data_IF_135737044530
#
_entry.id   IF_135737044530
#
_cell.length_a   1.000
_cell.length_b   1.000
_cell.length_c   1.000
_cell.angle_alpha   90.00
_cell.angle_beta   90.00
_cell.angle_gamma   90.00
#
_symmetry.space_group_name_H-M   'P 1'
#
loop_
_entity.id
_entity.type
_entity.pdbx_description
1 polymer ?
#
# COMPACT_ATOMS: atom_id res chain seq x y z
N UNK A 1 -26.80 -7.81 -0.61
CA UNK A 1 -25.76 -8.62 -0.76
C UNK A 1 -25.80 -10.05 -1.17
N UNK A 2 -26.53 -11.16 -1.05
CA UNK A 2 -26.72 -12.70 -1.86
C UNK A 2 -26.81 -12.63 -3.06
N UNK A 3 -27.40 -11.36 -3.32
CA UNK A 3 -28.01 -11.28 -4.99
C UNK A 3 -26.48 -11.21 -6.10
N UNK A 4 -25.43 -10.16 -5.71
CA UNK A 4 -24.29 -10.04 -6.22
C UNK A 4 -23.77 -11.04 -6.05
N UNK A 5 -23.88 -12.18 -5.74
CA UNK A 5 -21.95 -13.16 -5.53
C UNK A 5 -22.64 -14.32 -6.39
N UNK A 6 -24.16 -14.34 -6.56
CA UNK A 6 -24.43 -15.05 -8.23
C UNK A 6 -24.11 -14.58 -9.09
N UNK A 7 -24.52 -13.26 -9.42
CA UNK A 7 -24.39 -12.98 -10.62
C UNK A 7 -22.97 -12.80 -11.49
N UNK A 8 -21.64 -12.65 -10.27
CA UNK A 8 -20.49 -13.00 -10.43
C UNK A 8 -20.02 -14.05 -10.68
N UNK A 9 -20.25 -14.81 -10.46
CA UNK A 9 -19.87 -16.06 -10.23
C UNK A 9 -20.42 -16.88 -11.74
N UNK A 10 -21.47 -16.39 -12.08
CA UNK A 10 -22.49 -16.64 -13.09
C UNK A 10 -21.52 -16.09 -14.30
N UNK A 11 -21.16 -14.88 -13.85
CA UNK A 11 -20.40 -14.18 -15.45
C UNK A 11 -18.94 -14.87 -15.51
N UNK A 12 -18.45 -14.66 -14.41
CA UNK A 12 -17.00 -16.12 -14.86
C UNK A 12 -17.47 -17.41 -15.26
N UNK A 13 -18.47 -18.15 -15.05
CA UNK A 13 -18.67 -19.79 -15.80
C UNK A 13 -18.75 -19.13 -16.83
N UNK A 14 -19.70 -17.99 -17.64
CA UNK A 14 -20.31 -17.69 -18.65
C UNK A 14 -19.05 -17.50 -19.94
N UNK A 15 -17.93 -16.85 -19.49
CA UNK A 15 -16.97 -16.30 -20.04
C UNK A 15 -15.95 -17.73 -19.80
N UNK A 16 -15.80 -18.06 -19.09
CA UNK A 16 -15.01 -19.64 -19.06
C UNK A 16 -15.91 -20.11 -20.24
N UNK A 17 -16.97 -20.53 -20.15
CA UNK A 17 -17.53 -21.56 -21.19
C UNK A 17 -17.75 -20.88 -22.43
N UNK A 18 -17.80 -19.47 -22.88
CA UNK A 18 -17.24 -18.91 -24.13
C UNK A 18 -16.09 -18.87 -24.38
N UNK A 19 -14.96 -19.16 -23.43
CA UNK A 19 -13.69 -19.14 -24.23
C UNK A 19 -13.69 -20.86 -24.55
N UNK A 20 -14.04 -22.19 -24.25
CA UNK A 20 -14.28 -23.31 -24.99
C UNK A 20 -15.20 -23.10 -25.87
N UNK A 21 -15.87 -22.34 -26.42
CA UNK A 21 -16.25 -22.95 -28.09
C UNK A 21 -15.30 -21.90 -28.90
N UNK A 22 -15.03 -20.94 -28.71
CA UNK A 22 -14.06 -20.53 -29.63
C UNK A 22 -12.49 -21.03 -29.75
N UNK A 23 -12.07 -21.81 -29.18
CA UNK A 23 -10.86 -22.69 -29.88
C UNK A 23 -9.42 -21.63 -29.48
N UNK A 24 -9.91 -20.49 -28.06
CA UNK A 24 -8.79 -19.62 -28.15
C UNK A 24 -8.28 -20.06 -26.53
N UNK A 25 -6.65 -20.08 -26.46
CA UNK A 25 -6.47 -20.11 -25.16
C UNK A 25 -6.41 -19.36 -24.02
N UNK A 26 -7.09 -18.80 -23.24
CA UNK A 26 -6.90 -17.48 -22.46
C UNK A 26 -5.98 -18.12 -21.43
N UNK A 27 -4.59 -17.05 -20.89
CA UNK A 27 -4.06 -17.83 -20.03
C UNK A 27 -4.27 -17.78 -18.43
N UNK A 28 -4.58 -18.90 -18.16
CA UNK A 28 -5.04 -18.93 -16.98
C UNK A 28 -4.34 -19.71 -15.38
N UNK A 29 -4.35 -18.65 -14.85
CA UNK A 29 -3.12 -18.31 -13.75
C UNK A 29 -3.66 -18.41 -12.37
N UNK A 30 -2.84 -18.59 -11.33
CA UNK A 30 -3.52 -18.56 -9.96
C UNK A 30 -2.70 -19.55 -8.47
N UNK A 31 -3.36 -18.93 -7.11
CA UNK A 31 -3.13 -19.32 -6.28
C UNK A 31 -3.76 -19.93 -5.54
N UNK A 32 -3.67 -20.97 -4.51
CA UNK A 32 -4.27 -21.12 -3.45
C UNK A 32 -2.80 -20.82 -2.41
N UNK A 33 -3.49 -20.12 -1.35
CA UNK A 33 -2.24 -20.80 -0.21
C UNK A 33 -3.36 -20.29 1.07
N UNK A 34 -2.44 -20.81 2.23
CA UNK A 34 -2.86 -20.63 3.34
C UNK A 34 -1.63 -19.85 4.23
N UNK A 35 -2.06 -19.24 4.95
CA UNK A 35 -1.50 -18.21 5.75
C UNK A 35 -2.25 -18.33 7.61
N UNK A 36 -1.10 -18.89 8.14
CA UNK A 36 -1.64 -18.96 9.02
C UNK A 36 0.01 -18.37 10.29
N UNK A 37 -0.67 -17.38 11.32
CA UNK A 37 -0.04 -16.78 11.83
C UNK A 37 -0.24 -16.92 13.70
N UNK A 38 0.32 -16.96 14.65
CA UNK A 38 0.63 -17.22 15.98
C UNK A 38 1.37 -15.89 16.54
N UNK A 39 0.31 -15.51 17.85
CA UNK A 39 1.03 -14.23 18.71
C UNK A 39 2.20 -14.57 19.34
N UNK A 40 3.09 -14.49 19.90
CA UNK A 40 4.95 -14.98 20.19
C UNK A 40 4.26 -14.73 21.83
N UNK A 41 3.04 -13.64 22.19
CA UNK A 41 2.89 -13.05 23.49
C UNK A 41 1.31 -13.15 23.78
N UNK A 42 1.29 -13.36 25.80
CA UNK A 42 0.56 -13.59 26.22
C UNK A 42 0.00 -15.06 25.73
N UNK A 43 -1.25 -15.57 25.72
CA UNK A 43 -2.38 -16.90 25.67
C UNK A 43 -1.34 -18.24 23.98
N UNK A 44 -0.65 -17.43 23.60
CA UNK A 44 0.25 -17.60 22.16
C UNK A 44 -1.34 -17.90 21.25
N UNK A 45 -2.43 -17.34 21.05
CA UNK A 45 -3.33 -16.64 20.23
C UNK A 45 -3.00 -16.77 18.47
N UNK A 46 -3.68 -17.54 17.74
CA UNK A 46 -4.01 -17.24 16.55
C UNK A 46 -3.97 -15.63 16.26
N UNK A 47 -3.31 -15.03 15.53
CA UNK A 47 -3.52 -13.63 15.09
C UNK A 47 -3.93 -13.70 13.19
N UNK A 48 -4.08 -15.15 13.15
CA UNK A 48 -4.50 -15.46 11.25
C UNK A 48 -4.72 -16.57 11.33
N UNK A 49 -5.84 -16.59 10.42
CA UNK A 49 -5.61 -17.94 9.42
C UNK A 49 -6.26 -17.47 8.46
N UNK A 50 -5.79 -17.51 7.60
CA UNK A 50 -6.61 -17.22 6.33
C UNK A 50 -6.17 -18.03 5.14
N UNK A 51 -7.29 -18.45 4.12
CA UNK A 51 -7.25 -19.44 2.97
C UNK A 51 -7.36 -18.33 1.86
N UNK A 52 -6.35 -18.52 0.75
CA UNK A 52 -6.74 -17.54 -0.16
C UNK A 52 -6.27 -18.52 -1.28
N UNK A 53 -7.78 -18.14 -2.31
CA UNK A 53 -8.08 -18.26 -3.42
C UNK A 53 -7.73 -17.10 -4.27
N UNK A 54 -6.79 -17.36 -5.49
CA UNK A 54 -6.91 -16.27 -6.25
C UNK A 54 -6.57 -16.73 -7.47
N UNK A 55 -7.33 -16.01 -9.01
CA UNK A 55 -7.29 -16.38 -10.25
C UNK A 55 -6.72 -15.08 -10.75
N UNK A 56 -5.91 -15.74 -12.33
CA UNK A 56 -5.65 -14.49 -13.12
C UNK A 56 -5.98 -14.89 -14.25
N UNK A 57 -6.78 -14.58 -15.13
CA UNK A 57 -7.26 -14.20 -16.28
C UNK A 57 -6.63 -13.19 -17.31
N UNK A 58 -5.72 -13.77 -17.97
CA UNK A 58 -5.19 -12.53 -18.78
C UNK A 58 -4.98 -13.20 -20.77
N UNK A 59 -5.17 -12.64 -21.54
CA UNK A 59 -4.83 -13.04 -22.67
C UNK A 59 -4.46 -11.03 -23.72
N UNK A 60 -3.55 -11.11 -24.02
CA UNK A 60 -3.70 -10.25 -25.03
C UNK A 60 -3.53 -10.64 -26.44
N UNK A 61 -4.47 -10.20 -27.81
CA UNK A 61 -4.67 -10.38 -29.42
C UNK A 61 -4.50 -9.20 -30.01
N UNK A 62 -3.58 -9.23 -30.44
CA UNK A 62 -3.35 -8.31 -31.72
C UNK A 62 -2.84 -6.50 -30.79
N UNK A 63 -3.41 -5.66 -30.89
CA UNK A 63 -3.91 -4.48 -29.98
C UNK A 63 -4.63 -3.98 -29.27
N UNK A 64 -5.33 -5.46 -28.55
CA UNK A 64 -6.03 -5.21 -27.17
C UNK A 64 -5.74 -6.36 -26.24
N UNK A 65 -5.62 -6.37 -25.11
CA UNK A 65 -5.28 -7.01 -24.31
C UNK A 65 -6.26 -6.80 -22.59
N UNK A 66 -6.74 -7.92 -22.22
CA UNK A 66 -7.10 -7.74 -21.14
C UNK A 66 -6.98 -8.28 -20.01
N UNK A 67 -7.15 -8.24 -18.54
CA UNK A 67 -6.67 -8.94 -17.45
C UNK A 67 -8.19 -8.82 -16.24
N UNK A 68 -8.12 -10.17 -15.32
CA UNK A 68 -9.29 -10.34 -14.55
C UNK A 68 -8.73 -10.55 -13.61
N UNK A 69 -8.63 -10.25 -12.62
CA UNK A 69 -7.94 -11.13 -11.02
C UNK A 69 -9.16 -11.14 -10.10
N UNK A 70 -9.52 -11.87 -9.42
CA UNK A 70 -10.25 -12.41 -8.64
C UNK A 70 -9.98 -12.71 -7.68
N UNK A 71 -10.02 -12.43 -6.43
CA UNK A 71 -9.34 -13.59 -5.23
C UNK A 71 -10.81 -13.42 -4.26
N UNK A 72 -10.23 -14.37 -3.50
CA UNK A 72 -11.08 -14.96 -2.19
C UNK A 72 -10.14 -15.06 -1.21
N UNK A 73 -10.79 -14.24 0.26
CA UNK A 73 -10.03 -14.59 1.42
C UNK A 73 -11.13 -14.84 2.21
N UNK A 74 -11.02 -16.09 2.90
CA UNK A 74 -11.66 -17.12 3.67
C UNK A 74 -10.82 -16.96 5.13
N UNK A 75 -11.61 -16.41 6.26
CA UNK A 75 -10.69 -16.23 7.47
C UNK A 75 -11.70 -17.02 8.09
N UNK A 76 -10.91 -17.71 9.54
CA UNK A 76 -11.74 -18.59 9.91
C UNK A 76 -12.46 -17.81 10.96
N UNK A 77 -12.14 -16.84 11.52
CA UNK A 77 -12.75 -16.11 12.51
C UNK A 77 -13.02 -14.99 12.09
N UNK A 78 -13.72 -14.51 10.73
CA UNK A 78 -14.18 -12.99 10.59
C UNK A 78 -15.14 -13.50 9.00
N UNK A 79 -16.20 -12.10 8.16
CA UNK A 79 -16.39 -12.77 7.16
C UNK A 79 -15.39 -13.19 6.10
N UNK A 80 -15.81 -13.51 5.24
CA UNK A 80 -15.33 -14.23 3.82
C UNK A 80 -15.13 -13.14 2.79
N UNK A 81 -13.67 -12.29 2.89
CA UNK A 81 -14.02 -11.38 1.75
C UNK A 81 -13.52 -11.54 0.10
N UNK A 82 -14.08 -11.16 -0.76
CA UNK A 82 -14.64 -11.53 -2.17
C UNK A 82 -13.95 -10.19 -2.86
N UNK A 83 -13.06 -10.18 -3.97
CA UNK A 83 -12.61 -8.91 -4.52
C UNK A 83 -11.96 -8.93 -5.64
N UNK A 84 -11.85 -7.92 -6.61
CA UNK A 84 -11.39 -7.89 -7.75
C UNK A 84 -10.04 -7.22 -7.33
N UNK A 85 -8.80 -7.90 -7.48
CA UNK A 85 -7.66 -6.87 -7.42
C UNK A 85 -7.69 -5.96 -8.67
N UNK A 86 -7.85 -6.51 -10.06
CA UNK A 86 -7.74 -6.26 -11.24
C UNK A 86 -8.49 -6.45 -12.23
N UNK A 87 -9.06 -5.14 -13.08
CA UNK A 87 -9.90 -5.59 -14.34
C UNK A 87 -9.77 -4.99 -15.11
N UNK A 88 -8.93 -4.78 -16.15
CA UNK A 88 -9.06 -3.94 -17.14
C UNK A 88 -8.86 -4.29 -18.76
N UNK A 89 -8.86 -3.55 -19.54
CA UNK A 89 -8.55 -3.89 -20.57
C UNK A 89 -7.67 -2.64 -21.19
N UNK A 90 -6.46 -3.24 -22.23
CA UNK A 90 -5.12 -2.66 -22.62
C UNK A 90 -5.22 -2.28 -24.20
N UNK A 91 -5.23 -1.49 -24.46
CA UNK A 91 -5.53 -1.41 -26.25
C UNK A 91 -4.37 -0.46 -26.81
N UNK A 92 -3.30 -1.13 -27.49
CA UNK A 92 -2.11 -0.76 -27.80
C UNK A 92 -2.33 -0.04 -29.46
N UNK A 93 -1.59 1.31 -29.65
CA UNK A 93 -1.30 1.91 -30.32
C UNK A 93 0.15 1.79 -30.75
N UNK A 94 0.59 2.67 -31.89
CA UNK A 94 1.73 2.89 -32.14
C UNK A 94 2.84 3.59 -31.64
N UNK A 95 2.18 4.70 -31.35
CA UNK A 95 3.10 5.70 -30.27
C UNK A 95 2.93 5.91 -29.11
N UNK A 96 1.22 5.30 -28.90
CA UNK A 96 0.75 5.06 -27.01
C UNK A 96 0.19 4.42 -27.05
N UNK A 97 0.06 3.52 -25.30
CA UNK A 97 -0.89 2.43 -25.04
C UNK A 97 -2.40 3.08 -24.28
N UNK A 98 -3.32 2.67 -23.71
CA UNK A 98 -4.48 2.59 -23.42
C UNK A 98 -5.07 1.47 -22.17
N UNK A 99 -4.81 2.16 -20.80
CA UNK A 99 -5.15 1.36 -19.88
C UNK A 99 -6.61 1.61 -19.08
N UNK A 100 -7.70 0.98 -19.36
CA UNK A 100 -8.72 1.19 -18.98
C UNK A 100 -9.82 0.20 -18.18
N UNK A 101 -9.99 0.47 -17.11
CA UNK A 101 -10.59 -0.24 -16.02
C UNK A 101 -9.97 -0.29 -14.27
N UNK A 102 -10.12 -1.31 -13.69
CA UNK A 102 -9.93 -1.45 -12.37
C UNK A 102 -8.22 -1.71 -12.16
N UNK A 103 -7.02 -1.25 -12.07
CA UNK A 103 -5.34 -2.02 -11.90
C UNK A 103 -4.85 -0.78 -10.64
N UNK A 104 -3.97 -1.53 -10.61
CA UNK A 104 -2.67 -1.19 -9.67
C UNK A 104 -2.17 -0.32 -10.53
N UNK A 105 -1.48 0.90 -10.34
CA UNK A 105 -0.72 1.57 -10.47
C UNK A 105 0.40 2.01 -9.80
N UNK A 106 1.83 1.68 -9.88
CA UNK A 106 3.07 2.08 -8.96
C UNK A 106 4.17 2.58 -9.59
N UNK A 107 4.31 3.73 -8.59
CA UNK A 107 5.12 4.58 -9.02
C UNK A 107 6.56 4.59 -7.85
N UNK A 108 7.42 5.39 -8.30
CA UNK A 108 8.57 5.36 -6.96
C UNK A 108 9.42 4.13 -7.20
N UNK A 109 10.90 4.05 -6.26
CA UNK A 109 11.56 3.06 -6.34
C UNK A 109 11.80 2.27 -4.81
N UNK A 110 11.68 3.25 -3.77
CA UNK A 110 11.94 2.52 -2.35
C UNK A 110 11.03 1.28 -2.49
N UNK A 111 11.84 0.31 -1.49
CA UNK A 111 11.38 -0.77 -0.79
C UNK A 111 10.85 -0.62 0.71
N UNK A 112 9.27 -1.30 0.19
CA UNK A 112 8.51 -1.19 1.74
C UNK A 112 8.02 0.50 2.28
N UNK A 113 8.93 1.83 1.15
CA UNK A 113 8.23 2.59 1.91
C UNK A 113 7.37 3.37 0.58
N UNK A 114 6.62 4.32 1.11
CA UNK A 114 5.72 4.82 -0.16
C UNK A 114 5.54 6.06 0.14
N UNK A 115 6.22 7.04 -1.09
CA UNK A 115 6.71 8.08 -1.21
C UNK A 115 6.05 8.66 -2.43
N UNK A 116 6.00 8.45 -3.40
CA UNK A 116 6.16 8.89 -4.96
C UNK A 116 4.88 7.72 -5.53
N UNK A 117 4.59 6.58 -4.59
CA UNK A 117 3.73 5.56 -4.69
C UNK A 117 2.51 5.84 -4.32
N UNK A 118 1.86 7.08 -5.05
CA UNK A 118 0.98 7.74 -4.13
C UNK A 118 -0.89 7.77 -5.07
N UNK A 119 -0.45 6.74 -6.39
CA UNK A 119 -1.85 6.30 -7.08
C UNK A 119 -2.79 5.54 -6.59
N UNK A 120 -1.96 4.24 -6.28
CA UNK A 120 -2.74 2.86 -5.26
C UNK A 120 -3.36 3.06 -3.97
N UNK A 121 -3.79 3.31 -3.37
CA UNK A 121 -4.63 3.15 -1.90
C UNK A 121 -4.21 2.07 -1.45
N UNK A 122 -3.85 1.73 -0.18
CA UNK A 122 -3.19 1.28 0.43
C UNK A 122 -4.12 0.17 1.40
N UNK A 123 -4.18 -1.45 1.10
CA UNK A 123 -4.87 -1.90 2.15
C UNK A 123 -3.63 -2.29 3.40
N UNK A 124 -3.86 -1.61 4.29
CA UNK A 124 -2.94 -1.48 6.05
C UNK A 124 -4.10 -2.34 6.70
N UNK A 125 -5.31 -3.22 6.20
CA UNK A 125 -5.80 -3.64 7.12
C UNK A 125 -5.42 -5.26 8.24
N UNK A 126 -4.07 -5.55 7.47
CA UNK A 126 -3.02 -6.22 8.63
C UNK A 126 -1.67 -5.15 8.57
N UNK A 127 -1.91 -3.97 9.39
CA UNK A 127 -0.96 -2.91 9.14
C UNK A 127 0.27 -3.26 7.68
N UNK A 128 1.67 -3.28 7.84
CA UNK A 128 2.32 -3.57 6.63
C UNK A 128 2.61 -5.17 6.49
N UNK A 129 1.96 -5.82 6.75
CA UNK A 129 2.37 -7.45 6.51
C UNK A 129 1.53 -7.86 5.49
N UNK A 130 0.85 -7.67 4.92
CA UNK A 130 0.74 -7.76 3.70
C UNK A 130 1.99 -7.62 2.72
N UNK A 131 1.09 -9.20 1.29
CA UNK A 131 2.21 -9.25 0.82
C UNK A 131 2.50 -7.97 -0.06
N UNK A 132 3.75 -7.51 -0.91
CA UNK A 132 3.96 -6.48 -1.79
C UNK A 132 2.18 -6.07 -2.93
N UNK A 133 2.35 -7.25 -3.62
CA UNK A 133 0.86 -6.53 -4.72
C UNK A 133 -0.18 -7.12 -4.04
N UNK A 134 -0.15 -7.64 -2.56
CA UNK A 134 -1.33 -6.87 -1.93
C UNK A 134 -2.29 -5.82 -1.47
N UNK A 135 -0.65 -5.00 -0.30
CA UNK A 135 -1.07 -4.45 0.12
C UNK A 135 -1.23 -2.69 -0.95
N UNK A 136 -1.27 -2.55 -2.31
CA UNK A 136 -1.42 -2.17 -3.27
C UNK A 136 -3.36 -2.45 -3.20
N UNK A 137 -3.92 -1.84 -3.35
CA UNK A 137 -5.40 -1.56 -3.78
C UNK A 137 -5.53 -1.38 -5.24
N UNK A 138 -6.01 -1.93 -6.19
CA UNK A 138 -6.69 -1.44 -7.33
C UNK A 138 -7.53 -0.49 -7.55
N UNK A 139 -7.46 0.73 -8.21
CA UNK A 139 -8.25 1.62 -8.60
C UNK A 139 -8.50 1.80 -10.17
N UNK A 140 -9.87 1.94 -10.60
CA UNK A 140 -10.55 2.42 -11.78
C UNK A 140 -9.83 3.47 -12.22
N UNK A 141 -9.12 3.32 -12.99
CA UNK A 141 -8.76 4.65 -14.02
C UNK A 141 -8.60 4.07 -15.68
N UNK A 142 -8.41 5.70 -16.10
CA UNK A 142 -8.05 5.21 -17.38
C UNK A 142 -6.47 5.89 -17.17
N UNK A 143 -5.52 5.15 -18.03
CA UNK A 143 -3.91 5.19 -17.90
C UNK A 143 -3.26 5.14 -19.29
N UNK A 144 -2.72 6.61 -19.80
CA UNK A 144 -2.05 6.48 -21.27
C UNK A 144 -0.78 6.75 -20.83
N UNK A 145 0.01 5.86 -21.56
CA UNK A 145 1.40 6.02 -21.65
C UNK A 145 1.67 5.95 -23.04
N UNK A 146 2.37 7.72 -23.45
CA UNK A 146 2.77 8.01 -24.91
C UNK A 146 4.40 7.68 -24.52
N UNK A 147 5.13 7.34 -26.08
CA UNK A 147 6.07 6.66 -25.60
C UNK A 147 6.91 7.51 -27.03
N UNK A 148 8.12 8.17 -26.35
CA UNK A 148 8.97 9.21 -27.04
C UNK A 148 10.52 8.68 -27.19
N UNK A 149 11.06 7.80 -27.88
CA UNK A 149 12.33 6.92 -27.92
C UNK A 149 12.35 6.04 -27.05
N UNK A 150 13.40 6.33 -26.08
CA UNK A 150 13.48 5.90 -24.79
C UNK A 150 12.61 6.19 -23.90
N UNK A 151 12.43 7.76 -23.65
CA UNK A 151 11.03 7.97 -22.89
C UNK A 151 9.68 7.55 -22.91
N UNK A 152 9.01 7.73 -21.26
CA UNK A 152 7.68 7.42 -20.99
C UNK A 152 6.86 8.57 -20.82
N UNK A 153 5.95 9.07 -21.16
CA UNK A 153 4.92 10.49 -20.43
C UNK A 153 3.78 9.58 -20.57
N UNK A 154 3.69 9.06 -19.00
CA UNK A 154 2.03 8.72 -18.44
C UNK A 154 1.42 9.14 -17.90
N UNK A 155 0.21 9.63 -18.27
CA UNK A 155 -1.04 10.11 -18.16
C UNK A 155 -1.82 9.22 -17.20
N UNK A 156 -2.64 9.32 -15.99
CA UNK A 156 -3.36 8.76 -15.26
C UNK A 156 -5.27 9.75 -14.51
N UNK A 157 -5.87 9.03 -15.00
CA UNK A 157 -7.20 9.89 -14.67
C UNK A 157 -8.02 8.69 -13.63
N UNK A 158 -8.35 9.43 -12.90
CA UNK A 158 -9.09 8.28 -11.35
C UNK A 158 -10.54 9.66 -11.15
N UNK A 159 -11.22 9.08 -11.65
CA UNK A 159 -12.93 9.77 -11.38
C UNK A 159 -13.42 9.46 -10.07
N UNK A 160 -12.80 8.30 -9.52
CA UNK A 160 -13.44 7.90 -8.15
C UNK A 160 -12.90 7.70 -6.89
N UNK A 161 -12.65 8.79 -5.98
CA UNK A 161 -11.31 8.16 -5.21
C UNK A 161 -11.47 7.52 -4.36
N UNK A 162 -10.92 6.67 -3.81
CA UNK A 162 -10.86 5.42 -2.95
C UNK A 162 -9.75 5.50 -2.10
N UNK A 163 -10.26 5.46 -0.53
CA UNK A 163 -9.31 5.88 0.32
C UNK A 163 -8.43 4.32 0.94
N UNK A 164 -7.20 5.06 1.86
CA UNK A 164 -6.86 3.58 2.46
C UNK A 164 -7.82 2.97 3.34
N UNK A 165 -7.45 1.40 3.12
CA UNK A 165 -8.29 0.82 3.82
C UNK A 165 -7.59 0.71 5.35
N UNK A 166 -7.91 1.13 6.52
CA UNK A 166 -7.51 0.66 8.00
C UNK A 166 -8.10 -0.69 8.53
N UNK A 167 -7.30 -0.93 9.45
CA UNK A 167 -7.42 -2.02 9.82
C UNK A 167 -9.20 -1.65 10.76
N UNK A 168 -9.92 -3.07 11.01
CA UNK A 168 -10.92 -2.81 12.03
C UNK A 168 -10.98 -2.51 13.48
N UNK A 169 -11.56 -1.84 14.19
CA UNK A 169 -11.91 -1.74 15.60
C UNK A 169 -11.60 -2.62 16.35
N UNK A 170 -11.52 -3.81 15.76
CA UNK A 170 -11.54 -5.41 17.04
C UNK A 170 -10.37 -5.86 16.16
N UNK A 171 -9.17 -5.37 15.01
CA UNK A 171 -8.54 -6.30 14.77
C UNK A 171 -7.30 -5.70 15.73
N UNK A 172 -6.32 -6.79 16.13
CA UNK A 172 -4.87 -6.47 16.85
C UNK A 172 -3.92 -5.42 15.78
N UNK A 173 -4.22 -5.04 14.22
CA UNK A 173 -3.62 -4.04 14.14
C UNK A 173 -4.23 -2.49 14.01
N UNK A 174 -5.51 -2.82 14.81
CA UNK A 174 -6.14 -1.24 14.90
C UNK A 174 -5.34 -0.25 15.99
N UNK A 175 -4.64 0.78 15.43
CA UNK A 175 -4.15 1.56 16.47
C UNK A 175 -5.27 1.98 17.85
N UNK A 176 -4.04 2.62 18.92
CA UNK A 176 -4.51 2.45 20.03
C UNK A 176 -5.28 3.73 19.65
N UNK A 177 -6.35 4.00 20.59
CA UNK A 177 -7.45 5.57 19.94
C UNK A 177 -6.34 6.55 20.88
N UNK A 178 -5.96 7.57 19.87
CA UNK A 178 -5.64 8.72 19.99
C UNK A 178 -6.57 9.05 20.73
N UNK A 179 -7.92 9.32 21.06
CA UNK A 179 -8.54 10.51 21.28
C UNK A 179 -9.24 9.64 23.09
N UNK A 180 -10.02 10.79 23.67
CA UNK A 180 -10.81 9.69 25.16
C UNK A 180 -11.56 8.91 24.43
N UNK A 181 -11.94 7.68 25.42
CA UNK A 181 -12.53 6.80 25.21
C UNK A 181 -14.35 7.49 25.39
N UNK A 182 -14.66 8.55 25.55
CA UNK A 182 -15.97 9.15 25.73
C UNK A 182 -16.16 9.85 24.05
N UNK A 183 -14.96 9.68 22.96
CA UNK A 183 -15.12 10.81 21.83
C UNK A 183 -16.17 10.22 21.18
N UNK A 184 -16.82 10.83 20.20
CA UNK A 184 -17.92 10.43 19.15
C UNK A 184 -16.66 11.10 17.93
N UNK A 185 -17.65 9.75 17.10
CA UNK A 185 -17.25 9.95 15.86
C UNK A 185 -18.23 10.22 14.77
N UNK A 186 -18.41 11.53 14.27
CA UNK A 186 -19.29 11.81 12.89
C UNK A 186 -18.37 11.92 11.71
N UNK A 187 -18.79 11.05 10.99
CA UNK A 187 -18.18 10.09 9.77
C UNK A 187 -19.38 11.10 8.64
N UNK A 188 -20.53 12.19 8.85
CA UNK A 188 -20.93 12.75 7.87
C UNK A 188 -20.05 13.69 7.04
N UNK A 189 -18.79 14.04 7.09
CA UNK A 189 -17.50 14.37 6.35
C UNK A 189 -16.93 13.31 5.50
N UNK A 190 -17.29 12.30 6.03
CA UNK A 190 -15.57 11.32 5.55
C UNK A 190 -15.89 10.54 3.84
N UNK A 191 -16.63 11.48 3.94
CA UNK A 191 -17.42 10.96 1.99
C UNK A 191 -16.74 11.69 0.76
N UNK A 192 -16.14 11.81 0.24
CA UNK A 192 -15.39 12.28 -1.19
C UNK A 192 -16.94 11.74 -2.43
N UNK A 193 -17.80 12.67 -2.50
CA UNK A 193 -19.19 12.43 -3.07
C UNK A 193 -18.09 12.38 -4.53
N UNK A 194 -19.05 11.07 -5.39
CA UNK A 194 -18.26 10.56 -7.22
C UNK A 194 -19.09 11.66 -7.93
N UNK A 195 -18.54 12.57 -8.19
CA UNK A 195 -18.23 14.26 -9.10
C UNK A 195 -17.32 14.15 -9.95
N UNK A 196 -16.88 14.36 -11.33
CA UNK A 196 -16.30 14.88 -11.96
C UNK A 196 -15.62 16.05 -11.33
N UNK A 197 -15.85 16.81 -10.43
CA UNK A 197 -14.70 17.51 -9.96
C UNK A 197 -14.37 17.17 -8.55
N UNK A 198 -14.59 16.13 -8.29
CA UNK A 198 -14.00 15.30 -7.04
C UNK A 198 -12.71 13.86 -7.95
N UNK A 199 -12.73 14.00 -9.14
CA UNK A 199 -11.71 13.21 -9.97
C UNK A 199 -10.22 13.61 -9.49
N UNK A 200 -9.64 12.45 -9.74
CA UNK A 200 -7.80 12.98 -9.62
C UNK A 200 -6.97 12.82 -10.85
N UNK A 201 -6.20 13.40 -10.89
CA UNK A 201 -4.92 13.41 -11.89
C UNK A 201 -3.83 13.10 -11.66
N UNK A 202 -3.00 12.75 -12.78
CA UNK A 202 -1.25 12.40 -12.01
C UNK A 202 -1.31 12.30 -13.45
N UNK A 203 0.18 12.57 -14.06
CA UNK A 203 1.09 12.69 -14.92
C UNK A 203 2.68 12.23 -14.34
N UNK A 204 2.90 11.39 -15.13
CA UNK A 204 4.66 11.04 -15.12
C UNK A 204 5.48 11.05 -16.31
N UNK A 205 6.61 11.39 -15.98
CA UNK A 205 7.93 11.37 -17.78
C UNK A 205 9.20 10.89 -16.94
N UNK A 206 8.97 9.10 -17.66
CA UNK A 206 10.50 8.22 -17.23
C UNK A 206 11.32 8.34 -18.14
N UNK A 207 12.27 8.98 -18.30
CA UNK A 207 13.51 8.64 -18.71
C UNK A 207 14.54 7.63 -18.57
N UNK A 208 14.86 7.08 -19.67
CA UNK A 208 15.83 6.06 -19.40
C UNK A 208 16.99 6.32 -20.42
N UNK A 209 18.31 6.52 -19.58
CA UNK A 209 20.00 6.62 -20.67
C UNK A 209 20.77 5.82 -19.71
N UNK A 210 21.57 5.16 -20.72
CA UNK A 210 22.98 4.39 -20.59
C UNK A 210 23.38 4.60 -19.11
N UNK A 211 23.26 5.60 -18.23
CA UNK A 211 23.84 6.09 -16.67
C UNK A 211 22.79 6.18 -15.91
N UNK A 212 21.61 6.61 -15.88
CA UNK A 212 20.56 6.69 -14.89
C UNK A 212 18.91 6.65 -15.49
N UNK A 213 18.69 6.14 -14.77
CA UNK A 213 17.18 5.89 -14.57
C UNK A 213 16.68 7.13 -13.96
N UNK A 214 15.49 7.67 -14.66
CA UNK A 214 14.97 8.93 -13.65
C UNK A 214 13.34 9.10 -13.86
N UNK A 215 12.60 9.29 -12.96
CA UNK A 215 11.14 9.76 -13.38
C UNK A 215 11.10 11.12 -12.72
N UNK A 216 10.31 11.68 -13.19
CA UNK A 216 9.30 13.17 -12.67
C UNK A 216 7.96 13.30 -12.65
N UNK A 217 7.12 13.61 -11.88
CA UNK A 217 5.85 12.84 -11.36
C UNK A 217 5.12 14.27 -10.88
N UNK A 218 3.90 14.84 -11.04
CA UNK A 218 2.90 15.50 -10.53
C UNK A 218 1.51 14.97 -10.32
N UNK A 219 0.38 15.22 -9.24
CA UNK A 219 -0.49 14.24 -8.95
C UNK A 219 -1.42 15.74 -8.46
N UNK A 220 -2.36 15.63 -8.50
CA UNK A 220 -3.42 16.48 -8.12
C UNK A 220 -5.17 15.90 -7.61
N UNK A 221 -5.00 15.18 -6.40
CA UNK A 221 -5.21 13.77 -5.70
C UNK A 221 -6.41 14.27 -4.48
N UNK A 222 -6.90 13.69 -3.72
CA UNK A 222 -7.41 13.47 -2.19
C UNK A 222 -5.69 12.84 -1.47
N UNK A 223 -6.27 12.83 -0.06
CA UNK A 223 -5.29 12.55 1.01
C UNK A 223 -6.10 11.42 0.76
N UNK A 224 -5.31 10.35 0.91
CA UNK A 224 -5.43 8.67 1.04
C UNK A 224 -6.09 8.47 2.73
N UNK A 225 -5.34 9.16 3.35
CA UNK A 225 -5.37 9.30 4.94
C UNK A 225 -6.32 11.27 5.22
N UNK A 226 -7.50 10.50 6.08
CA UNK A 226 -8.60 11.28 6.57
C UNK A 226 -7.52 12.26 7.77
N UNK A 227 -7.91 13.84 7.49
CA UNK A 227 -7.80 14.85 9.13
C UNK A 227 -8.49 14.16 9.80
N UNK A 228 -8.46 14.47 10.73
CA UNK A 228 -9.12 14.16 12.18
C UNK A 228 -9.47 15.39 13.21
N UNK A 229 -10.44 16.26 12.07
CA UNK A 229 -11.28 17.65 12.86
C UNK A 229 -11.78 17.06 14.30
N UNK A 230 -11.47 18.35 14.82
CA UNK A 230 -11.73 18.17 16.40
C UNK A 230 -12.57 19.24 16.88
N UNK A 231 -14.29 18.54 17.18
CA UNK A 231 -15.16 19.71 17.79
C UNK A 231 -14.60 19.48 19.15
N UNK A 232 -14.62 20.20 19.91
CA UNK A 232 -14.45 20.31 21.13
C UNK A 232 -15.65 21.02 22.01
N UNK A 233 -16.88 20.52 22.59
CA UNK A 233 -18.25 21.04 23.61
C UNK A 233 -17.95 21.13 24.25
N UNK A 234 -18.87 21.62 25.55
CA UNK A 234 -19.39 21.30 26.92
C UNK A 234 -21.23 21.38 27.00
N UNK A 235 -20.93 20.44 27.59
CA UNK A 235 -22.69 20.05 27.99
C UNK A 235 -23.16 21.36 29.03
N UNK A 236 -24.05 22.00 28.54
CA UNK A 236 -24.69 23.27 29.01
C UNK A 236 -25.39 22.65 30.66
N UNK A 237 -25.59 21.51 30.56
CA UNK A 237 -26.59 20.89 31.38
C UNK A 237 -25.51 19.94 32.81
N UNK A 238 -25.03 19.55 32.17
CA UNK A 238 -23.51 18.42 32.99
C UNK A 238 -22.47 19.43 33.18
N UNK A 239 -21.96 20.64 32.32
CA UNK A 239 -20.98 21.17 32.45
C UNK A 239 -19.62 20.05 32.05
N UNK A 240 -19.88 18.54 31.59
CA UNK A 240 -18.65 18.19 30.73
C UNK A 240 -18.14 18.05 29.70
N UNK A 241 -17.01 18.07 29.45
CA UNK A 241 -16.77 18.24 27.94
C UNK A 241 -16.73 17.08 27.02
N UNK A 242 -17.08 17.44 26.20
CA UNK A 242 -17.66 16.74 24.60
C UNK A 242 -15.84 16.86 23.62
N UNK A 243 -16.18 15.95 23.13
CA UNK A 243 -15.12 15.43 22.18
C UNK A 243 -15.66 15.04 21.01
N UNK A 244 -16.06 14.98 19.90
CA UNK A 244 -16.66 15.00 18.48
C UNK A 244 -15.17 15.23 17.43
N UNK A 245 -15.05 13.73 16.85
CA UNK A 245 -14.08 13.37 16.16
C UNK A 245 -14.75 13.39 14.52
N UNK A 246 -13.95 14.31 13.91
CA UNK A 246 -14.75 13.82 12.17
C UNK A 246 -13.90 13.60 11.32
N UNK A 247 -13.47 13.09 11.26
CA UNK A 247 -12.72 12.33 10.19
C UNK A 247 -12.76 13.03 8.47
N UNK A 248 -11.89 13.48 7.72
CA UNK A 248 -12.62 14.61 6.81
C UNK A 248 -11.07 14.63 5.45
N UNK A 249 -11.83 13.94 4.34
CA UNK A 249 -10.65 13.73 3.61
C UNK A 249 -10.47 15.00 2.49
N UNK A 250 -8.44 15.80 2.53
CA UNK A 250 -8.17 16.92 1.95
C UNK A 250 -7.93 16.86 0.63
N UNK A 251 -7.77 17.70 -0.24
CA UNK A 251 -6.84 17.81 -1.56
C UNK A 251 -6.03 18.47 -1.41
N UNK A 252 -4.64 17.45 -1.71
CA UNK A 252 -3.49 17.13 -1.97
C UNK A 252 -2.76 17.69 -3.06
N UNK A 253 -1.84 18.24 -3.57
CA UNK A 253 -1.16 18.10 -4.62
C UNK A 253 0.26 17.49 -4.49
N UNK A 254 1.14 17.04 -5.37
CA UNK A 254 2.50 16.45 -5.02
C UNK A 254 3.01 17.26 -6.17
N UNK A 255 4.19 17.06 -6.31
CA UNK A 255 5.22 17.07 -7.19
C UNK A 255 6.58 16.47 -6.81
N UNK A 256 6.85 15.58 -7.20
CA UNK A 256 8.23 14.54 -6.98
C UNK A 256 8.88 13.66 -8.12
N UNK A 257 10.03 13.08 -7.79
CA UNK A 257 10.79 12.35 -8.53
C UNK A 257 11.85 10.89 -8.28
N UNK A 258 12.02 10.20 -8.95
CA UNK A 258 13.00 9.17 -8.41
C UNK A 258 14.21 9.01 -9.21
N UNK A 259 15.23 8.82 -9.00
CA UNK A 259 16.29 8.33 -9.81
C UNK A 259 16.70 7.06 -9.25
N UNK A 260 17.44 6.15 -10.03
CA UNK A 260 18.43 5.24 -10.10
C UNK A 260 19.91 4.62 -11.07
N UNK A 261 20.73 4.47 -10.35
CA UNK A 261 21.82 4.30 -11.10
C UNK A 261 22.87 3.59 -10.62
N UNK A 262 24.22 2.73 -10.98
CA UNK A 262 24.95 2.27 -10.90
C UNK A 262 26.30 2.48 -11.17
N UNK A 263 27.17 2.51 -10.00
CA UNK A 263 27.91 3.04 -10.18
C UNK A 263 29.46 2.20 -9.42
N UNK A 264 30.31 1.12 -9.98
CA UNK A 264 31.19 0.25 -9.69
C UNK A 264 30.14 -0.98 -9.25
N UNK A 265 29.26 -1.27 -9.02
CA UNK A 265 28.50 -1.99 -8.79
C UNK A 265 27.38 -2.50 -7.39
N UNK A 266 27.31 -0.75 -7.03
CA UNK A 266 26.46 -0.51 -6.10
C UNK A 266 25.50 0.27 -6.83
N UNK A 267 24.13 -0.16 -6.59
CA UNK A 267 23.15 1.10 -6.84
C UNK A 267 22.62 2.08 -6.01
N UNK A 268 22.56 3.09 -6.63
CA UNK A 268 22.26 3.94 -5.52
C UNK A 268 20.85 4.50 -6.28
N UNK A 269 20.14 4.65 -5.34
CA UNK A 269 18.93 5.16 -5.60
C UNK A 269 17.87 6.47 -4.81
N UNK A 270 17.19 7.08 -5.23
CA UNK A 270 16.66 8.04 -4.22
C UNK A 270 15.30 8.44 -5.16
N UNK A 271 14.91 9.51 -3.98
CA UNK A 271 12.65 9.52 -4.43
C UNK A 271 13.06 11.06 -3.42
N UNK A 272 11.97 11.67 -4.43
CA UNK A 272 11.65 12.93 -3.06
C UNK A 272 10.05 13.45 -3.92
N UNK A 273 9.50 13.86 -2.65
CA UNK A 273 8.01 14.27 -3.10
C UNK A 273 7.72 15.39 -2.09
N UNK A 274 7.56 16.50 -3.14
CA UNK A 274 7.12 18.15 -2.18
C UNK A 274 5.19 17.46 -2.67
N UNK A 275 4.62 17.65 -1.08
CA UNK A 275 3.26 17.99 -1.21
C UNK A 275 2.55 19.25 -0.25
N UNK A 276 1.42 19.62 -0.80
CA UNK A 276 0.63 20.91 -0.73
C UNK A 276 -0.69 20.46 -0.14
N UNK A 277 -0.93 20.95 0.80
CA UNK A 277 -2.33 20.84 1.20
C UNK A 277 -3.05 19.49 2.68
N UNK A 278 -1.70 19.20 2.95
CA UNK A 278 -1.92 18.06 4.28
C UNK A 278 -2.01 18.67 5.18
N UNK A 279 -3.17 18.47 5.95
CA UNK A 279 -3.62 18.72 7.43
C UNK A 279 -2.81 17.82 8.34
N UNK A 280 -2.99 18.55 9.40
CA UNK A 280 -1.66 17.76 10.41
C UNK A 280 -2.86 17.53 11.90
N UNK A 281 -2.78 16.78 12.88
CA UNK A 281 -3.21 17.35 14.42
C UNK A 281 -2.66 18.86 14.65
N UNK A 282 -3.12 19.45 15.46
CA UNK A 282 -2.72 20.91 16.25
C UNK A 282 -2.90 20.42 17.76
N UNK A 283 -2.38 20.57 18.75
CA UNK A 283 -2.79 21.07 19.97
C UNK A 283 -2.54 22.78 20.69
N UNK A 284 -2.47 23.65 19.13
CA UNK A 284 -3.11 24.98 19.58
C UNK A 284 -4.53 25.40 19.67
N UNK A 285 -5.24 25.53 21.01
CA UNK A 285 -6.60 25.81 21.10
C UNK A 285 -6.74 27.08 20.28
N UNK A 286 -6.36 27.97 19.66
CA UNK A 286 -6.53 28.71 18.50
C UNK A 286 -6.85 28.02 17.40
N UNK A 287 -5.89 26.59 16.92
CA UNK A 287 -6.49 25.74 15.52
C UNK A 287 -7.83 25.54 15.37
N UNK A 288 -8.18 25.86 14.48
CA UNK A 288 -9.80 25.75 14.27
C UNK A 288 -9.93 24.09 13.70
N UNK A 289 -10.92 23.73 14.35
CA UNK A 289 -10.91 22.05 14.72
C UNK A 289 -9.88 21.00 15.08
N UNK A 290 -9.09 21.40 15.87
CA UNK A 290 -7.92 20.86 16.09
C UNK A 290 -6.85 20.10 14.67
N UNK A 291 -7.02 20.97 13.75
CA UNK A 291 -5.50 20.96 12.54
C UNK A 291 -5.42 21.89 12.07
N UNK A 292 -4.19 21.61 11.17
CA UNK A 292 -3.45 22.78 10.48
C UNK A 292 -3.01 22.67 9.20
N UNK A 293 -3.15 23.04 8.27
CA UNK A 293 -2.49 22.64 7.12
C UNK A 293 -0.97 23.03 6.80
N UNK A 294 -0.34 22.41 6.71
CA UNK A 294 1.06 22.34 6.22
C UNK A 294 1.44 21.45 4.59
N UNK A 295 2.99 22.13 4.23
CA UNK A 295 3.42 21.59 3.28
C UNK A 295 4.17 20.60 4.16
N UNK A 296 4.73 19.71 3.14
CA UNK A 296 5.81 19.01 3.75
C UNK A 296 6.72 18.11 2.08
N UNK A 297 7.91 17.92 2.90
CA UNK A 297 8.57 16.93 1.96
C UNK A 297 9.27 15.59 2.18
N UNK A 298 8.93 14.42 2.01
CA UNK A 298 9.39 13.35 1.97
C UNK A 298 10.28 12.47 1.03
N UNK A 299 11.74 12.32 1.24
CA UNK A 299 12.82 11.98 0.55
C UNK A 299 13.62 10.29 1.19
N UNK A 300 14.05 9.70 0.72
CA UNK A 300 14.75 8.82 0.27
C UNK A 300 16.12 8.87 -0.45
N UNK A 301 16.82 8.07 0.46
CA UNK A 301 18.42 7.70 -0.48
C UNK A 301 18.33 6.19 0.12
N UNK A 302 19.09 5.24 -0.99
CA UNK A 302 18.79 3.75 -1.04
C UNK A 302 20.36 3.62 -1.61
N UNK A 303 21.36 2.46 -0.91
CA UNK A 303 22.12 1.89 -1.52
C UNK A 303 21.71 0.19 -1.60
N UNK A 304 22.15 -0.48 -2.78
CA UNK A 304 21.71 -1.96 -2.91
C UNK A 304 23.16 -2.52 -3.18
N UNK A 305 23.65 -3.61 -2.89
CA UNK A 305 24.75 -4.10 -3.13
C UNK A 305 25.03 -5.75 -2.86
N UNK A 306 25.80 -6.61 -3.66
CA UNK A 306 26.00 -7.89 -3.33
C UNK A 306 27.31 -8.06 -2.89
N UNK A 307 27.39 -8.74 -1.86
CA UNK A 307 28.51 -8.74 -1.17
C UNK A 307 28.25 -10.57 -0.38
N UNK A 308 29.48 -11.32 -1.03
CA UNK A 308 29.68 -12.53 -1.11
C UNK A 308 28.29 -13.08 -1.30
N UNK A 309 27.57 -13.44 -2.03
CA UNK A 309 26.55 -13.49 -2.75
C UNK A 309 25.16 -13.30 -1.54
N UNK A 310 25.92 -12.29 -0.56
CA UNK A 310 24.03 -11.65 0.13
C UNK A 310 23.75 -10.58 -0.73
N UNK A 311 22.13 -10.23 -0.93
CA UNK A 311 21.95 -8.89 -1.07
C UNK A 311 21.73 -8.24 0.02
N UNK A 312 22.43 -7.09 0.35
CA UNK A 312 22.50 -5.47 1.06
C UNK A 312 21.65 -4.68 0.55
N UNK A 313 20.63 -4.28 0.89
CA UNK A 313 19.64 -2.61 0.74
C UNK A 313 19.84 -2.29 1.95
N UNK A 314 20.32 -1.18 1.72
CA UNK A 314 19.80 -0.46 2.96
C UNK A 314 19.50 1.47 2.69
N UNK A 315 18.21 1.87 3.14
CA UNK A 315 17.21 2.77 2.84
C UNK A 315 17.18 4.17 4.33
N UNK A 316 17.20 5.21 3.98
CA UNK A 316 17.22 6.00 4.47
C UNK A 316 16.08 7.03 4.38
N UNK A 317 14.89 7.49 4.77
CA UNK A 317 14.26 8.09 4.90
C UNK A 317 13.58 8.97 5.89
N UNK A 318 13.26 10.40 5.22
CA UNK A 318 13.00 11.10 5.87
C UNK A 318 11.82 12.30 5.43
N UNK A 319 10.96 12.32 6.62
CA UNK A 319 9.90 13.35 6.01
C UNK A 319 10.02 14.79 6.59
N UNK A 320 9.92 16.05 6.29
CA UNK A 320 9.98 17.18 7.08
C UNK A 320 8.97 18.17 6.78
N UNK A 321 8.09 18.77 7.89
CA UNK A 321 7.27 19.31 8.23
C UNK A 321 7.86 20.95 7.65
N UNK A 322 7.40 21.51 6.82
CA UNK A 322 7.86 23.01 6.50
C UNK A 322 6.60 24.02 6.77
N UNK A 323 7.20 24.82 7.33
CA UNK A 323 6.59 25.89 8.31
C UNK A 323 5.92 25.64 9.05
N UNK A 324 6.87 24.74 10.17
CA UNK A 324 6.59 23.87 11.31
C UNK A 324 5.99 24.96 12.28
N UNK A 325 4.97 24.61 13.08
CA UNK A 325 4.83 25.31 14.70
C UNK A 325 4.91 24.07 15.81
N UNK A 326 5.28 24.59 16.81
CA UNK A 326 5.25 23.36 18.26
C UNK A 326 4.24 22.90 18.62
N UNK A 327 3.13 23.48 18.29
CA UNK A 327 1.55 22.74 18.50
C UNK A 327 1.27 21.67 17.98
N UNK A 328 1.85 21.66 16.56
CA UNK A 328 1.74 20.34 15.17
C UNK A 328 2.30 19.54 16.59
N UNK A 329 1.44 17.86 16.74
CA UNK A 329 1.30 17.08 17.13
C UNK A 329 2.42 16.01 16.77
N UNK A 330 2.95 15.90 15.67
CA UNK A 330 4.01 15.19 14.44
C UNK A 330 5.11 15.83 15.03
N UNK A 331 6.43 15.03 14.58
CA UNK A 331 7.35 15.95 14.66
C UNK A 331 7.92 16.78 13.45
N UNK A 332 8.79 17.70 13.76
CA UNK A 332 8.90 18.52 12.32
C UNK A 332 9.93 17.72 11.62
N UNK A 333 10.99 16.33 12.23
CA UNK A 333 11.74 15.46 11.30
C UNK A 333 11.09 14.29 11.75
N UNK A 334 10.47 13.54 10.73
CA UNK A 334 10.31 11.98 10.75
C UNK A 334 11.37 10.94 10.59
N UNK A 335 12.28 10.53 10.80
CA UNK A 335 13.29 10.01 10.36
C UNK A 335 13.30 8.35 10.55
N UNK A 336 13.70 7.30 9.14
CA UNK A 336 13.07 5.90 9.16
C UNK A 336 14.31 5.38 8.29
N UNK A 337 14.67 4.19 8.67
CA UNK A 337 15.54 3.60 8.01
C UNK A 337 15.01 2.02 7.55
N UNK A 338 15.66 1.62 6.42
CA UNK A 338 14.96 0.40 6.45
C UNK A 338 16.27 -0.55 5.84
N UNK A 339 16.45 -1.56 6.23
CA UNK A 339 17.33 -2.94 5.78
C UNK A 339 16.82 -4.21 5.42
N UNK A 340 17.37 -4.40 4.25
CA UNK A 340 16.75 -5.91 3.63
C UNK A 340 18.19 -6.53 3.23
N UNK A 341 18.41 -7.75 3.82
CA UNK A 341 19.03 -8.55 3.46
C UNK A 341 19.09 -9.91 3.08
N UNK A 342 19.43 -10.60 1.78
CA UNK A 342 18.79 -11.61 1.00
C UNK A 342 19.97 -12.40 0.86
N UNK A 343 19.32 -14.18 0.90
CA UNK A 343 20.41 -14.63 0.26
C UNK A 343 19.98 -16.00 0.09
N UNK A 344 19.89 -16.56 -1.21
CA UNK A 344 19.59 -17.36 -2.18
C UNK A 344 20.62 -18.81 -1.50
N UNK A 345 19.72 -20.18 -1.49
CA UNK A 345 21.10 -21.60 -1.09
C UNK A 345 20.18 -22.50 -2.14
N UNK A 346 21.25 -23.68 -2.13
CA UNK A 346 20.60 -24.53 -2.66
C UNK A 346 19.89 -24.52 -3.94
N UNK A 347 20.60 -23.51 -4.43
CA UNK A 347 20.35 -23.46 -6.50
C UNK A 347 18.78 -22.81 -6.88
N UNK A 348 19.03 -21.68 -5.71
CA UNK A 348 17.80 -20.67 -5.51
C UNK A 348 16.22 -21.30 -5.22
N UNK A 349 16.65 -22.65 -4.62
CA UNK A 349 15.36 -23.11 -4.34
C UNK A 349 14.95 -22.78 -2.66
N UNK A 350 16.37 -22.86 -1.42
CA UNK A 350 15.60 -22.02 -0.47
C UNK A 350 16.41 -20.41 -0.31
N UNK A 351 15.42 -19.22 0.25
CA UNK A 351 16.13 -17.79 0.16
C UNK A 351 15.75 -17.69 1.46
N UNK A 352 16.71 -17.23 2.03
CA UNK A 352 16.56 -16.88 3.78
C UNK A 352 16.68 -15.27 3.59
N UNK A 353 15.73 -14.17 3.64
CA UNK A 353 15.29 -13.12 3.69
C UNK A 353 15.51 -12.22 5.39
N UNK A 354 15.83 -11.11 5.45
CA UNK A 354 15.67 -10.18 6.51
C UNK A 354 15.22 -8.69 6.22
N UNK A 355 14.48 -8.36 6.68
CA UNK A 355 13.66 -7.35 6.48
C UNK A 355 13.23 -6.24 7.71
N UNK A 356 14.02 -5.19 7.78
CA UNK A 356 13.44 -4.47 8.91
C UNK A 356 12.80 -3.06 8.71
N UNK A 357 12.42 -2.72 9.37
CA UNK A 357 11.92 -1.06 9.89
C UNK A 357 12.66 -0.69 10.83
N UNK A 358 12.79 0.66 11.02
CA UNK A 358 13.48 1.22 11.85
C UNK A 358 13.21 2.76 12.48
N UNK A 359 12.31 2.92 13.35
CA UNK A 359 12.25 4.11 13.59
C UNK A 359 12.91 5.43 14.37
N UNK A 360 13.84 5.79 14.15
CA UNK A 360 14.90 6.91 14.13
C UNK A 360 14.15 7.67 15.57
N UNK A 361 13.11 8.38 15.26
CA UNK A 361 13.03 9.22 16.57
C UNK A 361 12.49 8.84 17.37
N UNK A 362 11.65 6.89 17.61
CA UNK A 362 10.79 6.84 18.89
C UNK A 362 11.73 5.36 19.38
N UNK A 363 12.83 4.81 18.23
CA UNK A 363 13.80 3.73 18.42
C UNK A 363 13.09 2.85 18.54
N UNK A 364 12.00 2.47 17.60
CA UNK A 364 11.17 1.73 17.15
C UNK A 364 11.60 0.66 16.07
N UNK A 365 10.81 -0.17 15.90
CA UNK A 365 11.16 -1.21 14.55
C UNK A 365 10.18 -2.20 14.83
N UNK A 366 10.11 -2.74 13.16
CA UNK A 366 9.75 -3.66 12.42
C UNK A 366 10.63 -4.96 12.30
N UNK A 367 10.68 -5.92 12.68
CA UNK A 367 11.65 -6.98 12.04
C UNK A 367 11.29 -8.29 11.65
N UNK A 368 11.09 -8.27 10.88
CA UNK A 368 10.80 -9.24 9.34
C UNK A 368 11.68 -10.38 8.87
N UNK A 369 12.57 -11.37 10.40
CA UNK A 369 13.16 -12.54 9.08
C UNK A 369 11.88 -13.45 8.73
N UNK A 370 12.04 -13.92 7.08
CA UNK A 370 11.93 -15.22 6.72
C UNK A 370 12.71 -16.03 5.90
N UNK A 371 12.47 -17.18 5.72
CA UNK A 371 12.97 -18.57 4.95
C UNK A 371 11.97 -18.93 4.17
N UNK A 372 11.90 -18.98 3.09
CA UNK A 372 11.49 -19.38 1.64
C UNK A 372 12.19 -20.33 0.93
N UNK A 373 11.13 -21.75 1.07
CA UNK A 373 11.28 -22.66 0.25
C UNK A 373 10.24 -23.24 -0.63
N UNK A 374 11.11 -23.73 -2.15
CA UNK A 374 10.01 -24.40 -3.41
C UNK A 374 10.53 -25.73 -2.89
N UNK A 375 9.45 -26.33 -2.46
CA UNK A 375 9.03 -27.93 -1.81
C UNK A 375 9.55 -28.28 -3.44
N UNK A 376 8.25 -28.14 -4.53
CA UNK A 376 8.20 -28.54 -5.92
C UNK A 376 7.87 -27.20 -6.60
N UNK A 377 8.00 -27.67 -8.26
CA UNK A 377 6.79 -26.70 -9.18
C UNK A 377 5.95 -26.56 -8.53
N UNK A 378 5.90 -25.11 -8.08
CA UNK A 378 4.47 -24.23 -8.05
C UNK A 378 4.28 -24.38 -6.56
N UNK A 379 4.86 -25.06 -5.49
CA UNK A 379 4.57 -25.37 -4.45
C UNK A 379 5.63 -24.86 -3.78
N UNK A 380 5.28 -24.24 -2.58
CA UNK A 380 5.91 -22.69 -1.65
C UNK A 380 5.82 -23.11 -0.37
N UNK A 381 6.87 -23.23 0.66
CA UNK A 381 6.51 -22.96 2.10
C UNK A 381 7.70 -21.99 2.79
N UNK A 382 6.90 -20.92 3.15
CA UNK A 382 7.25 -20.16 3.86
C UNK A 382 7.34 -20.16 5.29
N UNK A 383 8.35 -19.36 5.96
CA UNK A 383 8.22 -20.01 7.68
C UNK A 383 8.89 -18.07 8.00
N UNK A 384 8.31 -17.17 8.38
CA UNK A 384 8.59 -15.82 9.10
C UNK A 384 8.06 -15.49 10.28
N UNK A 385 8.65 -14.45 10.97
CA UNK A 385 8.10 -13.82 12.17
C UNK A 385 8.19 -12.30 11.78
N UNK A 386 7.13 -11.02 12.28
CA UNK A 386 7.13 -10.58 12.71
C UNK A 386 7.31 -10.15 13.79
N UNK A 387 8.61 -8.50 14.53
CA UNK A 387 8.82 -8.70 15.50
C UNK A 387 9.12 -7.42 15.64
N UNK A 388 7.92 -6.84 16.77
CA UNK A 388 7.79 -5.24 16.70
C UNK A 388 8.18 -5.00 18.50
N UNK A 389 9.26 -3.81 18.20
CA UNK A 389 10.25 -3.55 19.26
C UNK A 389 9.87 -2.25 19.73
N UNK A 390 9.91 -1.61 20.98
CA UNK A 390 9.76 -0.22 21.68
C UNK A 390 8.65 0.11 22.12
N UNK A 391 8.84 1.09 22.74
CA UNK A 391 7.61 1.82 23.58
C UNK A 391 5.84 2.59 23.29
N UNK A 392 6.66 3.45 22.10
CA UNK A 392 5.86 3.74 21.32
C UNK A 392 6.41 4.22 20.19
N UNK A 393 5.93 5.04 18.95
CA UNK A 393 5.50 5.45 17.62
C UNK A 393 5.47 4.77 17.02
N UNK A 394 5.48 3.89 15.62
CA UNK A 394 4.49 3.45 14.53
C UNK A 394 4.83 1.94 14.88
N UNK A 395 6.02 1.50 15.04
CA UNK A 395 5.86 0.37 15.01
C UNK A 395 5.80 -0.58 16.82
N UNK A 396 6.61 0.53 17.73
CA UNK A 396 6.02 0.04 19.15
C UNK A 396 5.31 -0.26 19.92
N UNK A 397 3.88 0.65 19.56
CA UNK A 397 2.58 0.44 19.29
C UNK A 397 2.51 -0.83 19.48
N UNK A 398 2.81 -1.77 18.60
CA UNK A 398 2.21 -3.11 18.39
C UNK A 398 3.48 -4.07 18.93
N UNK A 399 4.03 -3.80 20.10
CA UNK A 399 5.36 -4.76 20.72
C UNK A 399 4.77 -5.69 21.69
N UNK A 400 3.34 -5.66 21.34
CA UNK A 400 2.97 -7.17 22.11
C UNK A 400 1.94 -7.92 20.82
N UNK A 401 2.25 -7.51 19.94
CA UNK A 401 1.79 -8.10 18.83
C UNK A 401 2.89 -8.47 17.66
N UNK A 402 3.90 -9.20 18.28
CA UNK A 402 4.99 -10.46 18.22
C UNK A 402 4.47 -11.74 17.47
N UNK A 403 4.69 -12.18 16.04
CA UNK A 403 4.15 -13.14 15.54
C UNK A 403 4.89 -13.84 14.54
N UNK A 404 5.08 -15.64 14.89
CA UNK A 404 5.36 -16.07 13.92
C UNK A 404 4.46 -16.79 12.95
N UNK A 405 4.40 -17.03 11.64
CA UNK A 405 3.61 -17.25 10.91
C UNK A 405 4.19 -18.16 9.59
N UNK A 406 3.44 -19.09 9.39
CA UNK A 406 3.89 -19.63 7.78
C UNK A 406 2.67 -19.63 7.11
N UNK A 407 3.14 -18.96 5.58
CA UNK A 407 2.71 -19.41 4.11
C UNK A 407 2.65 -20.71 3.89
N UNK A 408 1.72 -21.33 3.04
CA UNK A 408 1.85 -22.77 2.28
C UNK A 408 1.03 -22.10 0.80
N UNK A 409 1.54 -22.55 -0.27
CA UNK A 409 1.35 -21.58 -1.52
C UNK A 409 1.53 -22.54 -2.27
N UNK A 410 0.35 -22.65 -3.36
CA UNK A 410 0.93 -23.87 -4.74
C UNK A 410 0.11 -22.84 -5.73
N UNK A 411 0.59 -22.52 -6.54
CA UNK A 411 0.92 -21.71 -8.20
C UNK A 411 0.80 -22.76 -9.15
N UNK A 412 -0.56 -22.71 -9.92
CA UNK A 412 -1.06 -22.81 -11.08
C UNK A 412 -0.86 -22.02 -12.24
#
# INVERSE_FOLDING_TARGET
MKKICKSGILLILLFAAVSMVYGQSIGISGYVRNYTGVLLTGDYNYAIIQNTFNLNFEETKNKVGFKVNPYVYHYQNQETEYGLRQAYLDLYFDAFDLRIGKQQIIWGKADGVFITDVVSPKDLSEFLLRDFDEIRMGITAVKADYYIGNNTFEFVYVPVFTPTRMPDQNSIWYPAPQFSPNAEFDYSKSQVENKLSNSEVFAKFSGLTSAIDFEIMAGYMWDDDPAMHMLRTVDPATQEPGLTVMPEYHRIGLAGGSFSTTIKGVVLRGESAYYNGKYFSSADPAAAEGVTEKKYVQYLIGLDYTLWGVKVSGQFIQKVILDYDESIVNDQYENMATILLSKDFLRETLRAELFSYIGLNNSDALIRPKITYDLADGFELLLGANIFTGDKGMFGRFDKNDMAYFKLKYSF
#
